data_IF_912463853042
#
_entry.id   IF_912463853042
#
_cell.length_a   1.000
_cell.length_b   1.000
_cell.length_c   1.000
_cell.angle_alpha   90.00
_cell.angle_beta   90.00
_cell.angle_gamma   90.00
#
_symmetry.space_group_name_H-M   'P 1'
#
loop_
_entity.id
_entity.type
_entity.pdbx_description
1 polymer ?
#
# COMPACT_ATOMS: atom_id res chain seq x y z
N UNK A 1 -10.12 -49.70 -66.93
CA UNK A 1 -10.48 -49.84 -65.63
C UNK A 1 -11.25 -51.13 -64.47
N UNK A 2 -11.71 -51.95 -65.66
CA UNK A 2 -12.91 -53.18 -65.10
C UNK A 2 -11.83 -54.01 -64.64
N UNK A 3 -10.56 -54.56 -65.00
CA UNK A 3 -9.94 -55.57 -64.87
C UNK A 3 -9.07 -55.28 -63.20
N UNK A 4 -9.03 -54.23 -62.99
CA UNK A 4 -8.19 -53.46 -61.60
C UNK A 4 -8.70 -53.69 -60.16
N UNK A 5 -9.78 -53.28 -60.16
CA UNK A 5 -10.76 -53.72 -58.58
C UNK A 5 -11.10 -55.77 -58.90
N UNK A 6 -10.34 -56.18 -58.32
CA UNK A 6 -10.29 -57.26 -57.54
C UNK A 6 -11.32 -57.99 -57.42
N UNK A 7 -12.17 -57.37 -55.97
CA UNK A 7 -13.82 -58.06 -55.48
C UNK A 7 -14.97 -57.26 -56.45
N UNK A 8 -16.30 -57.99 -56.22
CA UNK A 8 -17.05 -57.46 -56.36
C UNK A 8 -17.66 -56.43 -55.77
N UNK A 9 -17.00 -56.39 -54.53
CA UNK A 9 -17.41 -55.05 -53.29
C UNK A 9 -16.75 -54.04 -53.43
N UNK A 10 -15.35 -54.18 -54.23
CA UNK A 10 -14.53 -52.63 -54.77
C UNK A 10 -15.45 -52.05 -56.03
N UNK A 11 -15.98 -53.06 -57.06
CA UNK A 11 -16.27 -52.56 -57.92
C UNK A 11 -17.31 -51.93 -57.62
N UNK A 12 -19.07 -52.10 -56.77
CA UNK A 12 -20.28 -51.54 -56.37
C UNK A 12 -19.88 -50.58 -55.63
N UNK A 13 -18.49 -50.59 -54.39
CA UNK A 13 -18.31 -49.36 -53.89
C UNK A 13 -17.46 -48.19 -54.69
N UNK A 14 -16.76 -48.72 -56.07
CA UNK A 14 -16.51 -47.34 -56.86
C UNK A 14 -17.38 -47.04 -57.85
N UNK A 15 -18.56 -47.65 -58.42
CA UNK A 15 -19.91 -47.42 -58.54
C UNK A 15 -20.70 -46.38 -58.24
N UNK A 16 -20.64 -46.83 -56.93
CA UNK A 16 -21.35 -45.88 -55.71
C UNK A 16 -20.81 -44.73 -56.02
N UNK A 17 -19.53 -44.50 -55.70
CA UNK A 17 -19.03 -43.36 -55.26
C UNK A 17 -19.03 -42.73 -56.71
N UNK A 18 -18.85 -42.98 -57.95
CA UNK A 18 -19.37 -42.26 -59.56
C UNK A 18 -20.17 -41.64 -59.38
N UNK A 19 -21.46 -42.32 -59.18
CA UNK A 19 -22.75 -42.00 -58.71
C UNK A 19 -22.70 -40.92 -57.63
N UNK A 20 -22.21 -40.79 -56.93
CA UNK A 20 -21.99 -39.77 -55.88
C UNK A 20 -21.64 -38.42 -56.12
N UNK A 21 -20.26 -38.74 -57.00
CA UNK A 21 -19.57 -38.07 -57.74
C UNK A 21 -20.35 -37.35 -58.85
N UNK A 22 -20.97 -37.81 -59.59
CA UNK A 22 -21.81 -36.86 -60.93
C UNK A 22 -22.79 -36.25 -60.36
N UNK A 23 -23.36 -36.81 -59.14
CA UNK A 23 -25.08 -36.07 -58.74
C UNK A 23 -24.23 -34.86 -57.72
N UNK A 24 -22.96 -34.86 -57.31
CA UNK A 24 -22.43 -33.64 -56.77
C UNK A 24 -22.25 -32.33 -57.89
N UNK A 25 -21.10 -33.30 -59.24
CA UNK A 25 -21.02 -32.38 -60.17
C UNK A 25 -22.05 -31.26 -60.72
N UNK A 26 -22.88 -32.20 -61.08
CA UNK A 26 -23.99 -31.73 -61.17
C UNK A 26 -24.82 -30.81 -60.11
N UNK A 27 -25.13 -31.16 -59.18
CA UNK A 27 -25.37 -29.76 -57.79
C UNK A 27 -24.14 -28.70 -57.99
N UNK A 28 -23.24 -28.68 -57.68
CA UNK A 28 -21.88 -28.18 -57.66
C UNK A 28 -22.68 -27.02 -59.22
N UNK A 29 -22.25 -27.45 -60.39
CA UNK A 29 -22.88 -27.08 -61.47
C UNK A 29 -23.69 -25.79 -61.30
N UNK A 30 -25.04 -26.38 -61.00
CA UNK A 30 -26.13 -25.66 -60.96
C UNK A 30 -26.04 -24.85 -59.63
N UNK A 31 -25.09 -24.94 -58.55
CA UNK A 31 -25.00 -23.85 -57.88
C UNK A 31 -24.07 -22.62 -58.55
N UNK A 32 -23.06 -23.15 -59.12
CA UNK A 32 -22.13 -21.96 -59.78
C UNK A 32 -22.95 -21.05 -60.91
N UNK A 33 -23.95 -21.75 -61.57
CA UNK A 33 -24.91 -20.94 -62.65
C UNK A 33 -25.54 -20.25 -61.42
N UNK A 34 -26.57 -20.73 -60.94
CA UNK A 34 -27.54 -19.64 -60.32
C UNK A 34 -26.61 -18.62 -59.42
N UNK A 35 -25.60 -18.86 -59.04
CA UNK A 35 -24.53 -17.87 -57.87
C UNK A 35 -24.30 -16.83 -59.08
N UNK A 36 -23.48 -17.43 -60.39
CA UNK A 36 -23.32 -16.55 -61.58
C UNK A 36 -24.65 -15.74 -62.20
N UNK A 37 -25.63 -16.10 -62.01
CA UNK A 37 -26.83 -14.95 -62.47
C UNK A 37 -27.43 -14.15 -61.70
N UNK A 38 -27.23 -14.50 -59.99
CA UNK A 38 -27.02 -13.63 -59.13
C UNK A 38 -26.25 -12.49 -59.03
N UNK A 39 -25.06 -12.85 -59.32
CA UNK A 39 -23.76 -11.71 -59.45
C UNK A 39 -24.19 -10.85 -60.60
N UNK A 40 -24.37 -10.98 -62.14
CA UNK A 40 -24.96 -10.42 -63.08
C UNK A 40 -25.96 -9.75 -62.56
N UNK A 41 -27.38 -10.08 -61.62
CA UNK A 41 -28.38 -9.52 -61.82
C UNK A 41 -28.38 -8.42 -60.80
N UNK A 42 -27.34 -8.51 -59.74
CA UNK A 42 -26.59 -7.44 -58.87
C UNK A 42 -25.55 -6.59 -59.38
N UNK A 43 -24.88 -6.77 -60.66
CA UNK A 43 -24.40 -6.13 -60.72
C UNK A 43 -25.39 -4.90 -62.12
N UNK A 44 -26.20 -5.18 -62.54
CA UNK A 44 -27.11 -4.51 -63.43
C UNK A 44 -27.91 -3.59 -62.17
N UNK A 45 -27.84 -4.09 -61.20
CA UNK A 45 -28.78 -3.49 -60.02
C UNK A 45 -27.80 -2.48 -59.40
N UNK A 46 -26.63 -2.39 -59.65
CA UNK A 46 -25.51 -1.26 -59.33
C UNK A 46 -25.47 -0.06 -60.02
N UNK A 47 -25.37 -0.69 -61.75
CA UNK A 47 -25.15 0.43 -62.79
C UNK A 47 -26.35 1.06 -62.69
N UNK A 48 -27.20 1.02 -61.92
CA UNK A 48 -28.83 1.73 -62.00
C UNK A 48 -29.10 2.62 -60.98
N UNK A 49 -28.81 4.23 -61.30
CA UNK A 49 -28.86 4.96 -60.62
C UNK A 49 -29.91 5.89 -59.69
N UNK A 50 -31.28 5.25 -60.14
CA UNK A 50 -32.27 5.29 -59.88
C UNK A 50 -33.17 4.35 -58.68
N UNK A 51 -32.37 3.58 -58.58
CA UNK A 51 -32.16 2.37 -57.20
C UNK A 51 -32.14 3.51 -55.79
N UNK A 52 -32.97 3.52 -55.12
CA UNK A 52 -32.55 4.08 -53.37
C UNK A 52 -32.13 2.81 -52.26
N UNK A 53 -32.64 3.55 -51.86
CA UNK A 53 -32.56 2.72 -50.14
C UNK A 53 -34.02 2.52 -49.44
N UNK A 54 -34.97 3.30 -50.32
CA UNK A 54 -36.20 2.79 -50.25
C UNK A 54 -37.12 2.62 -51.11
N UNK A 55 -35.78 2.24 -52.19
CA UNK A 55 -37.36 1.82 -53.44
C UNK A 55 -37.57 0.07 -53.07
N UNK A 56 -39.08 0.15 -53.77
CA UNK A 56 -39.86 -0.77 -52.74
C UNK A 56 -39.92 -1.85 -54.27
N UNK A 57 -39.66 -3.29 -54.08
CA UNK A 57 -39.03 -4.59 -55.24
C UNK A 57 -40.23 -4.43 -56.08
N UNK A 58 -41.82 -4.48 -55.72
CA UNK A 58 -42.98 -4.51 -56.54
C UNK A 58 -43.21 -3.57 -57.50
N UNK A 59 -42.52 -2.22 -56.85
CA UNK A 59 -42.51 -0.95 -58.09
C UNK A 59 -41.61 -1.07 -58.93
N UNK A 60 -40.38 -2.00 -58.45
CA UNK A 60 -39.52 -1.57 -59.54
C UNK A 60 -39.01 -2.85 -60.40
N UNK A 61 -39.55 -4.09 -59.92
CA UNK A 61 -39.78 -4.88 -61.25
C UNK A 61 -40.41 -4.92 -62.61
N UNK A 62 -41.41 -3.76 -62.31
CA UNK A 62 -42.44 -3.64 -63.52
C UNK A 62 -41.06 -2.90 -64.76
N UNK A 63 -39.73 -2.18 -64.02
CA UNK A 63 -38.77 -1.67 -64.63
C UNK A 63 -37.67 -2.66 -65.05
N UNK A 64 -38.00 -3.77 -64.35
CA UNK A 64 -36.89 -4.76 -64.72
C UNK A 64 -37.50 -5.93 -65.76
N UNK A 65 -38.43 -6.03 -65.84
CA UNK A 65 -39.26 -6.49 -66.97
C UNK A 65 -38.53 -7.64 -68.40
N UNK A 66 -37.89 -6.29 -68.95
CA UNK A 66 -36.85 -6.11 -70.09
C UNK A 66 -35.95 -6.37 -70.18
N UNK A 67 -35.09 -6.55 -68.70
CA UNK A 67 -33.66 -6.90 -68.64
C UNK A 67 -33.46 -8.46 -68.55
N UNK A 68 -32.22 -8.83 -69.53
CA UNK A 68 -32.35 -10.51 -69.63
C UNK A 68 -31.59 -11.12 -68.32
N UNK A 69 -31.02 -9.89 -67.66
CA UNK A 69 -30.14 -10.76 -66.07
C UNK A 69 -31.94 -10.66 -65.15
N UNK A 70 -32.70 -9.98 -65.12
CA UNK A 70 -33.85 -10.14 -64.18
C UNK A 70 -34.62 -11.47 -64.90
N UNK A 71 -34.57 -11.58 -66.35
CA UNK A 71 -35.36 -13.19 -66.65
C UNK A 71 -34.35 -14.55 -66.38
N UNK A 72 -33.52 -14.00 -66.54
CA UNK A 72 -32.34 -15.43 -65.91
C UNK A 72 -32.45 -16.00 -64.96
N UNK A 73 -33.42 -15.22 -64.23
CA UNK A 73 -33.66 -16.29 -62.53
C UNK A 73 -35.27 -16.41 -62.47
N UNK A 74 -35.24 -18.22 -62.60
CA UNK A 74 -36.82 -17.82 -62.86
C UNK A 74 -37.81 -17.99 -61.78
N UNK A 75 -37.78 -18.28 -60.82
CA UNK A 75 -38.11 -17.91 -59.31
C UNK A 75 -38.44 -16.20 -59.23
N UNK A 76 -39.58 -15.75 -59.09
CA UNK A 76 -39.88 -14.74 -58.11
C UNK A 76 -39.54 -14.07 -56.77
N UNK A 77 -39.42 -14.92 -56.20
CA UNK A 77 -38.79 -14.84 -54.74
C UNK A 77 -37.58 -14.76 -54.84
N UNK A 78 -37.03 -15.45 -55.80
CA UNK A 78 -35.20 -15.33 -55.71
C UNK A 78 -34.85 -14.14 -56.19
N UNK A 79 -35.53 -13.47 -57.00
CA UNK A 79 -35.56 -11.87 -57.57
C UNK A 79 -35.57 -11.19 -56.63
N UNK A 80 -36.72 -11.17 -55.72
CA UNK A 80 -36.94 -10.34 -54.66
C UNK A 80 -36.20 -10.72 -53.58
N UNK A 81 -35.54 -11.65 -53.27
CA UNK A 81 -34.28 -12.11 -52.32
C UNK A 81 -33.07 -11.52 -52.70
N UNK A 82 -32.42 -11.41 -54.15
CA UNK A 82 -31.75 -10.55 -54.45
C UNK A 82 -31.79 -9.09 -54.31
N UNK A 83 -33.03 -8.65 -54.71
CA UNK A 83 -33.68 -6.93 -54.28
C UNK A 83 -33.32 -6.55 -53.11
N UNK A 84 -33.75 -7.21 -52.55
CA UNK A 84 -34.06 -7.00 -50.79
C UNK A 84 -32.36 -7.33 -50.51
N UNK A 85 -31.41 -7.96 -50.78
CA UNK A 85 -29.94 -7.76 -50.42
C UNK A 85 -29.42 -6.59 -50.68
N UNK A 86 -29.59 -6.63 -51.87
CA UNK A 86 -28.76 -5.44 -52.65
C UNK A 86 -29.05 -4.04 -51.70
N UNK A 87 -30.55 -3.87 -51.42
CA UNK A 87 -31.04 -2.28 -51.13
C UNK A 87 -31.13 -2.60 -49.21
N UNK A 88 -30.40 -3.73 -48.71
CA UNK A 88 -30.13 -3.53 -47.40
C UNK A 88 -28.98 -3.55 -47.42
N UNK A 89 -27.98 -3.83 -48.46
CA UNK A 89 -26.60 -3.59 -48.18
C UNK A 89 -26.35 -2.09 -49.07
N UNK A 90 -26.96 -1.24 -49.61
CA UNK A 90 -27.11 0.44 -49.79
C UNK A 90 -27.63 0.79 -48.06
N UNK A 91 -28.42 0.22 -47.59
CA UNK A 91 -28.58 1.10 -46.19
C UNK A 91 -27.25 0.95 -45.20
N UNK A 92 -26.74 -0.48 -45.54
CA UNK A 92 -25.80 -0.60 -44.43
C UNK A 92 -24.49 0.60 -45.21
N UNK A 93 -24.11 0.68 -46.36
CA UNK A 93 -23.09 1.46 -47.04
C UNK A 93 -23.74 2.96 -46.47
N UNK A 94 -24.58 3.01 -46.92
CA UNK A 94 -25.48 4.59 -46.02
C UNK A 94 -25.46 4.79 -44.69
N UNK A 95 -25.03 3.85 -43.85
CA UNK A 95 -25.23 3.92 -42.53
C UNK A 95 -23.93 4.09 -42.20
N UNK A 96 -23.10 3.34 -42.50
CA UNK A 96 -21.65 2.76 -42.35
C UNK A 96 -20.52 3.99 -42.80
N UNK A 97 -21.25 4.96 -43.92
CA UNK A 97 -20.85 6.15 -44.63
C UNK A 97 -21.00 7.33 -43.12
N UNK A 98 -22.30 7.59 -42.95
CA UNK A 98 -22.52 8.18 -42.01
C UNK A 98 -21.74 8.11 -40.49
N UNK A 99 -21.45 6.90 -40.09
CA UNK A 99 -20.52 6.39 -39.02
C UNK A 99 -19.20 6.68 -39.19
N UNK A 100 -18.62 6.74 -40.55
CA UNK A 100 -17.13 7.29 -40.69
C UNK A 100 -17.41 8.61 -41.06
N UNK A 101 -18.15 9.04 -41.38
CA UNK A 101 -18.11 11.01 -41.57
C UNK A 101 -18.22 11.49 -39.89
N UNK A 102 -18.73 11.10 -38.93
CA UNK A 102 -19.19 10.99 -37.72
C UNK A 102 -17.98 10.22 -36.82
N UNK A 103 -17.17 9.88 -36.95
CA UNK A 103 -15.77 9.37 -36.44
C UNK A 103 -14.76 10.03 -37.28
N UNK A 104 -14.66 10.55 -38.43
CA UNK A 104 -13.58 11.97 -38.84
C UNK A 104 -13.78 13.09 -38.32
N UNK A 105 -15.12 13.11 -38.33
CA UNK A 105 -15.62 14.92 -37.79
C UNK A 105 -15.18 14.61 -35.75
N UNK A 106 -15.47 13.58 -34.93
CA UNK A 106 -14.65 13.84 -33.95
C UNK A 106 -13.28 13.43 -33.75
N UNK A 107 -12.39 13.12 -34.17
CA UNK A 107 -11.19 12.65 -34.73
C UNK A 107 -10.65 14.18 -34.62
N UNK A 108 -11.38 14.94 -36.01
CA UNK A 108 -10.89 16.36 -35.87
C UNK A 108 -10.89 17.06 -34.75
N UNK A 109 -12.46 17.13 -34.31
CA UNK A 109 -12.52 17.80 -33.39
C UNK A 109 -11.65 17.67 -31.96
N UNK A 110 -10.90 16.48 -31.49
CA UNK A 110 -9.94 15.99 -30.65
C UNK A 110 -8.83 16.65 -30.70
N UNK A 111 -8.45 16.73 -32.26
CA UNK A 111 -7.33 17.95 -32.81
C UNK A 111 -7.03 18.99 -32.50
N UNK A 112 -8.55 19.68 -32.82
CA UNK A 112 -8.64 20.89 -32.64
C UNK A 112 -8.08 21.17 -30.74
N UNK A 113 -8.98 20.77 -30.00
CA UNK A 113 -8.99 20.58 -28.78
C UNK A 113 -7.51 20.48 -28.17
N UNK A 114 -6.68 19.57 -28.47
CA UNK A 114 -5.54 19.28 -28.33
C UNK A 114 -4.67 20.73 -28.69
N UNK A 115 -4.45 21.29 -29.64
CA UNK A 115 -3.98 22.37 -30.02
C UNK A 115 -4.62 24.14 -29.25
N UNK A 116 -5.71 23.67 -28.60
CA UNK A 116 -6.20 24.61 -27.74
C UNK A 116 -5.56 24.63 -26.17
N UNK A 117 -5.13 26.45 -25.35
CA UNK A 117 -4.88 26.07 -24.60
C UNK A 117 -5.92 25.66 -23.41
N UNK A 118 -6.26 24.26 -23.42
CA UNK A 118 -7.28 23.70 -22.81
C UNK A 118 -6.44 22.48 -21.91
N UNK A 119 -6.74 22.84 -20.56
CA UNK A 119 -6.33 21.92 -19.27
C UNK A 119 -7.14 21.28 -18.76
N UNK A 120 -6.71 20.43 -18.02
CA UNK A 120 -7.48 19.75 -16.72
C UNK A 120 -8.73 20.39 -16.16
N UNK A 121 -8.69 21.45 -15.78
CA UNK A 121 -10.04 22.58 -15.03
C UNK A 121 -10.28 23.38 -15.95
N UNK A 122 -10.12 23.23 -16.73
CA UNK A 122 -11.31 24.31 -17.83
C UNK A 122 -12.60 23.69 -18.09
N UNK A 123 -13.52 24.57 -17.46
CA UNK A 123 -14.78 24.36 -17.78
C UNK A 123 -15.42 24.25 -19.13
N UNK A 124 -16.79 23.27 -19.55
CA UNK A 124 -17.58 23.09 -20.50
C UNK A 124 -17.60 24.46 -21.54
N UNK A 125 -18.04 25.46 -21.05
CA UNK A 125 -18.47 26.48 -21.43
C UNK A 125 -17.32 27.80 -21.85
N UNK A 126 -16.12 27.26 -21.14
CA UNK A 126 -14.68 27.79 -21.50
C UNK A 126 -14.51 27.37 -22.87
N UNK A 127 -14.52 26.30 -22.70
CA UNK A 127 -13.92 25.36 -23.94
C UNK A 127 -14.81 25.34 -25.19
N UNK A 128 -15.93 25.40 -24.91
CA UNK A 128 -17.22 25.94 -26.04
C UNK A 128 -16.90 27.46 -26.72
N UNK A 129 -16.21 28.06 -26.17
CA UNK A 129 -16.01 29.58 -26.61
C UNK A 129 -14.81 29.04 -27.57
N UNK A 130 -13.55 28.85 -27.03
CA UNK A 130 -12.86 28.72 -27.19
C UNK A 130 -12.45 27.31 -28.86
N UNK A 131 -12.79 26.52 -28.96
CA UNK A 131 -13.14 25.74 -29.87
C UNK A 131 -13.81 26.81 -31.11
N UNK A 132 -15.19 27.17 -30.65
CA UNK A 132 -15.87 27.97 -31.54
C UNK A 132 -15.86 29.25 -32.32
N UNK A 133 -14.81 29.92 -31.43
CA UNK A 133 -13.78 31.26 -31.80
C UNK A 133 -12.34 30.59 -33.13
N UNK A 134 -12.16 28.95 -33.12
CA UNK A 134 -10.88 28.95 -33.59
C UNK A 134 -11.39 28.45 -34.77
N UNK A 135 -10.93 29.26 -36.07
CA UNK A 135 -10.99 28.83 -37.46
C UNK A 135 -10.47 27.58 -37.83
N UNK A 136 -9.86 26.71 -37.32
CA UNK A 136 -10.35 25.02 -38.13
C UNK A 136 -11.66 24.55 -37.64
N UNK A 137 -12.12 25.11 -36.27
CA UNK A 137 -13.90 24.55 -36.40
C UNK A 137 -14.43 25.46 -36.94
N UNK A 138 -14.10 26.85 -37.02
CA UNK A 138 -15.50 27.71 -37.44
C UNK A 138 -15.72 27.74 -39.08
N UNK A 139 -14.95 27.28 -39.59
CA UNK A 139 -14.39 26.88 -41.09
C UNK A 139 -14.76 25.93 -41.57
N UNK A 140 -15.13 24.61 -40.79
CA UNK A 140 -15.49 23.44 -41.56
C UNK A 140 -16.85 22.96 -41.11
N UNK A 141 -17.49 23.35 -42.20
CA UNK A 141 -19.19 23.12 -42.09
C UNK A 141 -19.78 21.52 -41.43
N UNK A 142 -18.64 20.20 -41.78
CA UNK A 142 -18.56 19.03 -41.58
C UNK A 142 -19.19 19.12 -39.72
N UNK A 143 -17.98 19.74 -39.37
CA UNK A 143 -17.77 19.90 -37.83
C UNK A 143 -19.07 20.53 -37.08
N UNK A 144 -19.73 21.62 -37.56
CA UNK A 144 -20.83 22.15 -37.30
C UNK A 144 -22.00 21.02 -37.02
N UNK A 145 -22.18 20.48 -38.01
CA UNK A 145 -23.30 19.37 -37.99
C UNK A 145 -23.18 18.29 -37.43
N UNK A 146 -21.82 18.35 -36.43
CA UNK A 146 -22.04 17.21 -35.35
C UNK A 146 -22.70 16.86 -34.48
N UNK A 147 -23.32 16.18 -34.02
CA UNK A 147 -24.00 16.21 -32.11
C UNK A 147 -23.81 16.48 -31.72
N UNK A 148 -24.09 17.50 -30.51
CA UNK A 148 -23.91 18.12 -29.34
C UNK A 148 -23.38 16.92 -28.46
N UNK A 149 -24.35 15.80 -28.46
CA UNK A 149 -23.56 15.11 -27.23
C UNK A 149 -22.13 14.38 -27.97
N UNK A 150 -21.76 14.30 -29.24
CA UNK A 150 -20.78 13.89 -29.43
C UNK A 150 -19.64 15.05 -29.11
N UNK A 151 -19.51 16.38 -29.44
CA UNK A 151 -18.86 17.21 -29.05
C UNK A 151 -18.77 17.13 -27.39
N UNK A 152 -19.80 17.23 -26.59
CA UNK A 152 -19.43 17.25 -25.09
C UNK A 152 -18.59 15.67 -25.15
N UNK A 153 -18.76 14.40 -25.45
CA UNK A 153 -18.13 13.47 -24.72
C UNK A 153 -16.60 13.28 -25.80
N UNK A 154 -16.11 14.17 -26.93
CA UNK A 154 -14.50 14.03 -27.65
C UNK A 154 -14.44 15.53 -25.97
N UNK A 155 -15.17 16.33 -25.93
CA UNK A 155 -14.33 17.14 -24.51
C UNK A 155 -13.98 16.43 -23.70
N UNK A 156 -15.50 15.51 -22.99
CA UNK A 156 -15.05 14.93 -21.58
C UNK A 156 -13.78 13.98 -21.73
N UNK A 157 -14.00 13.16 -22.64
CA UNK A 157 -12.55 12.34 -23.48
C UNK A 157 -10.85 13.03 -23.39
N UNK A 158 -11.32 14.26 -23.80
CA UNK A 158 -9.97 15.03 -23.92
C UNK A 158 -9.33 15.77 -21.98
N UNK A 159 -10.57 15.85 -21.49
CA UNK A 159 -10.43 16.65 -20.16
C UNK A 159 -9.58 15.74 -19.46
N UNK A 160 -10.48 14.80 -19.34
CA UNK A 160 -9.99 13.19 -18.66
C UNK A 160 -8.57 12.52 -18.99
N UNK A 161 -8.23 12.65 -20.62
CA UNK A 161 -6.86 12.48 -20.36
C UNK A 161 -5.77 13.58 -20.03
N UNK A 162 -6.30 14.89 -20.07
CA UNK A 162 -5.42 15.84 -19.41
C UNK A 162 -5.69 15.81 -18.04
N UNK A 163 -6.51 15.35 -16.66
CA UNK A 163 -6.45 14.57 -16.05
C UNK A 163 -5.64 13.63 -15.72
N UNK A 164 -5.30 12.34 -16.60
CA UNK A 164 -4.63 11.33 -16.27
C UNK A 164 -3.31 11.84 -16.50
N UNK A 165 -2.79 12.50 -17.13
CA UNK A 165 -1.33 13.16 -17.59
C UNK A 165 -1.46 13.91 -16.51
N UNK A 166 -1.72 14.84 -15.59
CA UNK A 166 -1.58 15.52 -14.47
C UNK A 166 -1.47 14.60 -13.17
N UNK A 167 -2.23 13.53 -13.51
CA UNK A 167 -2.17 12.73 -12.02
C UNK A 167 -0.64 12.23 -12.48
N UNK A 168 -0.75 11.32 -13.06
CA UNK A 168 0.42 10.38 -13.72
C UNK A 168 1.85 11.32 -13.92
N UNK A 169 2.02 13.06 -13.86
CA UNK A 169 3.47 13.96 -13.47
C UNK A 169 3.27 13.94 -11.48
N UNK A 170 2.16 14.42 -11.12
CA UNK A 170 2.33 14.19 -9.49
C UNK A 170 2.92 13.25 -9.38
N UNK A 171 2.34 12.20 -9.58
CA UNK A 171 2.52 10.63 -8.84
C UNK A 171 4.18 10.54 -9.52
N UNK A 172 4.60 10.62 -10.25
CA UNK A 172 5.69 10.55 -10.42
C UNK A 172 6.94 11.44 -9.72
N UNK A 173 5.98 12.73 -9.51
CA UNK A 173 7.52 13.90 -8.76
C UNK A 173 7.18 13.07 -7.74
N UNK A 174 6.14 12.81 -6.98
CA UNK A 174 6.14 11.91 -5.75
C UNK A 174 6.96 11.14 -5.26
N UNK A 175 7.03 10.00 -6.34
CA UNK A 175 7.70 8.62 -6.55
C UNK A 175 9.50 8.96 -6.92
N UNK A 176 9.87 9.78 -7.24
CA UNK A 176 10.78 10.75 -7.59
C UNK A 176 11.48 10.88 -5.86
N UNK A 177 10.47 12.14 -5.61
CA UNK A 177 10.95 12.28 -4.11
C UNK A 177 11.16 11.40 -3.23
N UNK A 178 10.09 10.17 -2.98
CA UNK A 178 9.83 9.35 -1.84
C UNK A 178 11.36 8.45 -2.34
N UNK A 179 11.95 8.23 -3.72
CA UNK A 179 13.40 7.54 -4.27
C UNK A 179 14.02 7.95 -3.32
N UNK A 180 14.46 9.84 -3.35
CA UNK A 180 15.68 10.61 -3.09
C UNK A 180 15.21 10.26 -1.69
N UNK A 181 14.40 10.19 -0.95
CA UNK A 181 14.33 10.42 0.18
C UNK A 181 14.59 9.29 1.12
N UNK A 182 14.41 7.71 0.50
CA UNK A 182 15.05 7.13 0.39
C UNK A 182 16.43 6.60 0.62
N UNK A 183 16.98 7.12 -0.43
CA UNK A 183 18.73 6.78 -0.45
C UNK A 183 19.08 7.85 0.30
N UNK A 184 18.68 9.04 0.88
CA UNK A 184 18.95 9.82 2.04
C UNK A 184 19.17 9.00 3.39
N UNK A 185 17.78 8.38 3.58
CA UNK A 185 18.15 7.46 4.61
C UNK A 185 19.21 6.67 4.85
N UNK A 186 19.09 6.16 3.60
CA UNK A 186 20.29 4.66 3.41
C UNK A 186 21.86 5.43 3.57
N UNK A 187 22.53 6.77 2.88
CA UNK A 187 23.05 7.14 3.39
C UNK A 187 23.40 7.37 4.77
N UNK A 188 22.58 8.27 5.01
CA UNK A 188 22.49 7.93 6.59
C UNK A 188 22.95 7.08 7.46
N UNK A 189 22.27 6.15 7.65
CA UNK A 189 22.51 4.62 7.90
C UNK A 189 23.89 3.86 7.78
N UNK A 190 24.99 4.64 6.57
CA UNK A 190 26.22 4.56 6.24
C UNK A 190 26.52 5.10 6.88
N UNK A 191 26.36 6.19 7.50
CA UNK A 191 27.45 7.15 8.08
C UNK A 191 27.17 6.40 9.41
N UNK A 192 26.24 6.11 10.20
CA UNK A 192 25.68 5.78 11.38
C UNK A 192 26.77 4.43 11.51
N UNK A 193 27.03 3.58 10.48
CA UNK A 193 27.69 2.21 10.17
C UNK A 193 29.63 2.95 10.41
N UNK A 194 29.44 3.81 9.80
CA UNK A 194 31.34 4.21 9.93
C UNK A 194 31.69 4.51 11.02
N UNK A 195 30.29 5.29 12.15
CA UNK A 195 30.44 5.58 13.41
C UNK A 195 30.78 4.54 14.05
N UNK A 196 29.95 3.26 13.89
CA UNK A 196 30.34 2.17 14.91
C UNK A 196 31.32 1.12 14.69
N UNK A 197 31.63 1.33 13.33
CA UNK A 197 33.32 0.58 13.34
C UNK A 197 34.19 1.65 13.45
N UNK A 198 33.75 2.58 13.57
CA UNK A 198 35.48 3.07 13.99
C UNK A 198 34.95 3.82 15.42
N UNK A 199 33.90 2.69 16.61
CA UNK A 199 34.28 2.80 18.01
C UNK A 199 33.70 4.19 18.60
N UNK A 200 33.04 5.14 17.64
CA UNK A 200 32.14 6.54 17.93
C UNK A 200 30.95 5.91 18.60
N UNK A 201 30.47 5.24 18.04
CA UNK A 201 28.90 5.01 18.55
C UNK A 201 29.18 3.16 19.07
N UNK A 202 28.54 3.54 20.25
CA UNK A 202 28.78 2.13 21.33
C UNK A 202 27.17 1.80 21.33
N UNK A 203 26.86 0.64 22.43
CA UNK A 203 25.96 0.17 22.67
C UNK A 203 25.12 1.58 23.96
N UNK A 204 26.55 2.46 24.40
CA UNK A 204 26.01 3.61 25.54
C UNK A 204 25.79 5.04 25.15
N UNK A 205 26.08 4.91 23.92
CA UNK A 205 26.19 6.58 23.44
C UNK A 205 24.87 7.20 23.22
N UNK A 206 24.82 8.84 23.45
CA UNK A 206 23.79 8.98 23.47
C UNK A 206 23.73 10.39 22.66
N UNK A 207 22.57 10.63 21.50
CA UNK A 207 22.47 11.34 20.83
C UNK A 207 23.58 12.54 20.50
N UNK A 208 23.35 13.27 21.84
CA UNK A 208 24.26 14.90 21.97
C UNK A 208 25.67 14.59 21.63
N UNK A 209 26.24 13.10 22.28
CA UNK A 209 27.50 12.95 22.07
C UNK A 209 27.54 12.68 20.09
N UNK A 210 26.96 12.13 19.77
CA UNK A 210 26.97 12.01 17.93
C UNK A 210 26.84 13.57 17.48
N UNK A 211 25.98 13.91 17.56
CA UNK A 211 25.66 15.46 16.92
C UNK A 211 26.85 16.40 16.65
N UNK A 212 27.95 16.11 17.26
CA UNK A 212 28.68 16.91 16.96
C UNK A 212 29.95 16.19 15.65
N UNK A 213 29.75 14.93 15.29
CA UNK A 213 30.29 14.43 14.68
C UNK A 213 29.48 14.42 13.16
N UNK A 214 28.32 14.50 12.93
CA UNK A 214 27.14 14.57 11.99
C UNK A 214 26.65 15.62 11.31
N UNK A 215 26.90 16.42 12.28
CA UNK A 215 25.96 18.00 12.11
C UNK A 215 26.42 18.71 10.97
N UNK A 216 27.58 18.73 10.70
CA UNK A 216 28.11 19.29 8.75
C UNK A 216 28.17 18.24 7.66
N UNK A 217 27.68 17.01 7.97
CA UNK A 217 27.97 15.80 7.01
C UNK A 217 27.06 15.99 6.31
N UNK A 218 27.34 16.09 5.00
CA UNK A 218 25.95 16.23 4.04
C UNK A 218 25.13 14.81 3.90
N UNK A 219 25.30 13.80 4.53
CA UNK A 219 24.07 12.60 4.53
C UNK A 219 23.09 13.01 5.67
N UNK A 220 23.53 13.72 6.89
CA UNK A 220 22.84 14.14 7.76
C UNK A 220 21.90 15.17 7.23
N UNK A 221 22.59 16.25 6.72
CA UNK A 221 21.68 17.44 6.25
C UNK A 221 20.96 17.16 5.06
N UNK A 222 20.94 16.29 4.17
CA UNK A 222 20.28 15.74 3.11
C UNK A 222 18.75 14.93 3.34
N UNK A 223 19.13 14.75 4.69
CA UNK A 223 17.82 13.21 5.62
C UNK A 223 17.20 14.53 6.11
N UNK A 224 17.04 16.27 6.97
CA UNK A 224 16.76 16.82 7.41
C UNK A 224 15.15 17.50 7.00
N UNK A 225 13.73 17.21 7.58
CA UNK A 225 12.80 17.44 7.04
C UNK A 225 12.13 16.52 6.22
N UNK A 226 12.76 15.76 5.82
CA UNK A 226 12.06 14.47 5.31
C UNK A 226 11.03 13.39 5.96
N UNK A 227 10.14 13.39 5.35
CA UNK A 227 8.73 12.51 5.98
C UNK A 227 9.44 10.85 6.08
N UNK A 228 9.12 10.04 7.37
CA UNK A 228 9.15 8.95 8.00
C UNK A 228 10.31 8.78 8.86
N UNK A 229 11.27 7.98 8.95
CA UNK A 229 12.16 8.09 10.33
C UNK A 229 13.12 8.61 10.17
N UNK A 230 13.42 9.91 11.72
CA UNK A 230 13.69 10.67 11.74
C UNK A 230 15.73 10.15 11.67
N UNK A 231 16.52 11.12 12.10
CA UNK A 231 17.86 10.99 11.91
C UNK A 231 17.92 10.40 13.55
N UNK A 232 17.46 11.12 14.42
CA UNK A 232 17.77 10.44 16.00
C UNK A 232 16.46 9.21 15.85
N UNK A 233 16.05 8.57 15.49
CA UNK A 233 14.96 7.03 15.50
C UNK A 233 15.77 6.53 14.52
N UNK A 234 16.48 6.88 13.68
CA UNK A 234 17.70 5.85 12.90
C UNK A 234 19.10 5.58 13.71
N UNK A 235 19.39 6.31 14.65
CA UNK A 235 20.45 6.19 15.56
C UNK A 235 20.02 5.59 16.81
N UNK A 236 18.86 5.56 17.43
CA UNK A 236 18.57 4.69 18.16
C UNK A 236 18.15 3.48 17.75
N UNK A 237 17.92 3.28 16.67
CA UNK A 237 17.62 2.01 15.89
C UNK A 237 19.06 0.79 15.67
N UNK A 238 20.42 2.10 15.60
CA UNK A 238 21.58 1.67 15.32
C UNK A 238 22.06 1.92 16.71
N UNK A 239 21.55 1.83 17.66
CA UNK A 239 22.23 1.59 19.29
C UNK A 239 21.31 0.37 19.94
N UNK A 240 20.53 0.49 19.17
CA UNK A 240 19.91 -0.99 19.62
C UNK A 240 20.17 -2.71 18.87
N UNK A 241 20.28 -2.24 17.60
CA UNK A 241 21.43 -3.15 17.39
C UNK A 241 22.46 -3.67 17.89
N UNK A 242 23.23 -2.34 18.16
CA UNK A 242 24.58 -2.51 19.16
C UNK A 242 23.93 -3.90 20.16
N UNK A 243 23.22 -3.55 20.54
CA UNK A 243 22.61 -4.29 21.90
C UNK A 243 22.11 -5.63 22.33
N UNK A 244 21.55 -5.57 21.01
CA UNK A 244 21.17 -6.82 19.92
C UNK A 244 22.12 -7.91 19.98
N UNK A 245 23.14 -6.92 18.96
CA UNK A 245 24.66 -7.60 18.48
C UNK A 245 25.44 -8.38 19.78
N UNK A 246 25.33 -7.54 20.88
CA UNK A 246 26.25 -7.74 21.99
C UNK A 246 25.73 -8.36 23.44
N UNK A 247 24.61 -9.12 23.16
CA UNK A 247 23.83 -9.75 23.59
C UNK A 247 25.02 -10.98 24.27
N UNK A 248 25.34 -11.87 23.75
CA UNK A 248 26.12 -13.10 24.04
C UNK A 248 27.46 -13.25 24.71
N UNK A 249 28.20 -11.56 24.54
CA UNK A 249 29.01 -10.59 25.17
C UNK A 249 28.29 -10.11 26.66
N UNK A 250 27.60 -9.87 27.00
CA UNK A 250 26.85 -9.46 28.02
C UNK A 250 26.89 -10.61 28.96
N UNK A 251 25.98 -11.58 28.31
CA UNK A 251 25.73 -13.09 28.96
C UNK A 251 27.29 -13.37 29.43
N UNK A 252 28.07 -13.73 28.40
CA UNK A 252 29.54 -14.60 29.19
C UNK A 252 30.05 -13.31 30.33
N UNK A 253 30.23 -12.25 30.44
CA UNK A 253 29.97 -11.08 31.11
C UNK A 253 29.29 -11.63 32.68
N UNK A 254 28.37 -11.61 32.25
CA UNK A 254 27.13 -11.71 33.47
C UNK A 254 27.59 -13.22 34.25
N UNK A 255 27.90 -14.25 33.51
CA UNK A 255 28.34 -15.21 34.16
C UNK A 255 29.39 -15.68 34.44
N UNK A 256 30.86 -14.64 34.32
CA UNK A 256 31.54 -14.48 35.25
C UNK A 256 31.71 -13.96 36.34
N UNK A 257 30.77 -12.31 36.69
CA UNK A 257 30.08 -12.04 37.43
C UNK A 257 29.81 -13.17 38.44
N UNK A 258 28.53 -14.16 38.13
CA UNK A 258 28.36 -15.12 39.26
C UNK A 258 29.68 -16.42 39.48
N UNK A 259 30.21 -16.69 38.53
CA UNK A 259 31.70 -17.53 38.87
C UNK A 259 32.62 -16.80 39.95
N UNK A 260 32.49 -15.86 40.04
CA UNK A 260 33.96 -15.43 40.95
C UNK A 260 33.01 -14.89 41.95
N UNK A 261 31.94 -14.95 42.08
CA UNK A 261 30.39 -14.35 43.34
C UNK A 261 31.26 -12.98 43.62
N UNK A 262 30.93 -12.09 42.29
CA UNK A 262 31.40 -11.05 42.63
C UNK A 262 29.75 -10.29 43.46
N UNK A 263 30.69 -9.74 44.67
CA UNK A 263 29.62 -9.14 45.30
C UNK A 263 29.71 -7.35 44.74
N UNK A 264 27.93 -7.14 44.46
CA UNK A 264 27.67 -6.44 43.58
C UNK A 264 27.08 -4.74 44.74
N UNK A 265 27.70 -4.01 45.44
CA UNK A 265 26.63 -2.83 46.01
C UNK A 265 26.54 -1.74 45.29
N UNK A 266 25.89 -0.84 46.26
CA UNK A 266 25.00 0.74 45.53
C UNK A 266 26.51 1.51 44.91
N UNK A 267 27.29 1.19 45.81
CA UNK A 267 28.46 2.42 45.78
C UNK A 267 29.77 1.53 44.97
N UNK A 268 29.32 0.17 44.76
CA UNK A 268 30.97 0.10 43.69
C UNK A 268 30.81 0.82 42.68
N UNK A 269 32.15 0.85 41.94
CA UNK A 269 32.60 1.66 41.46
C UNK A 269 33.71 0.80 39.54
N UNK A 270 33.06 1.50 38.78
CA UNK A 270 33.43 0.50 37.78
C UNK A 270 34.88 0.25 37.61
N UNK A 271 35.92 0.67 38.08
CA UNK A 271 37.39 0.30 38.37
C UNK A 271 38.00 -0.56 39.42
N UNK A 272 36.83 -0.99 40.51
CA UNK A 272 37.14 -1.82 40.97
C UNK A 272 35.93 -3.02 40.64
N UNK A 273 35.03 -2.48 39.36
CA UNK A 273 34.37 -3.81 39.21
C UNK A 273 35.57 -4.38 38.27
N UNK A 274 36.29 -3.58 37.42
CA UNK A 274 36.61 -4.25 36.37
C UNK A 274 38.12 -5.04 37.01
N UNK A 275 38.17 -4.47 38.09
CA UNK A 275 39.43 -5.50 38.38
C UNK A 275 39.19 -6.61 39.21
N UNK A 276 38.22 -6.63 39.74
CA UNK A 276 37.46 -8.31 40.19
C UNK A 276 37.50 -9.47 38.89
N UNK A 277 37.38 -9.06 37.47
CA UNK A 277 37.78 -9.78 36.83
C UNK A 277 39.23 -10.60 36.03
N UNK A 278 40.01 -11.75 36.11
CA UNK A 278 41.09 -11.91 35.35
C UNK A 278 41.06 -11.16 34.16
N UNK A 279 42.09 -10.75 34.06
CA UNK A 279 42.21 -10.02 32.54
C UNK A 279 42.31 -10.97 31.18
N UNK A 280 42.60 -11.93 31.44
CA UNK A 280 42.26 -12.79 29.97
C UNK A 280 40.91 -13.28 30.16
N UNK A 281 39.94 -13.36 30.63
CA UNK A 281 38.39 -13.59 30.74
C UNK A 281 37.68 -12.55 30.32
N UNK A 282 37.91 -10.96 30.50
CA UNK A 282 37.36 -10.38 29.39
C UNK A 282 38.75 -9.33 28.48
N UNK A 283 39.31 -10.48 27.80
CA UNK A 283 40.09 -9.75 26.84
C UNK A 283 39.15 -10.24 25.58
N UNK A 284 39.12 -8.99 24.51
CA UNK A 284 38.54 -9.39 23.64
C UNK A 284 36.96 -8.76 23.31
N UNK A 285 36.33 -8.85 24.83
CA UNK A 285 35.01 -8.19 25.15
C UNK A 285 35.03 -6.81 25.12
N UNK A 286 34.37 -5.85 24.19
CA UNK A 286 34.31 -4.25 24.34
C UNK A 286 34.18 -3.90 25.70
N UNK A 287 34.64 -2.76 26.20
CA UNK A 287 34.38 -2.07 27.11
C UNK A 287 33.27 -1.54 27.73
N UNK A 288 32.54 -1.35 26.77
CA UNK A 288 30.89 -0.55 26.58
C UNK A 288 30.32 -1.48 27.12
N UNK A 289 30.47 -2.95 26.64
CA UNK A 289 29.51 -3.81 26.91
C UNK A 289 29.88 -4.63 28.67
N UNK A 290 31.23 -4.31 28.92
CA UNK A 290 30.84 -4.62 30.50
C UNK A 290 30.66 -3.81 31.09
N UNK A 291 30.78 -2.50 30.50
CA UNK A 291 29.86 -1.18 31.82
C UNK A 291 28.86 -1.32 31.44
N UNK A 292 28.11 -1.54 30.58
CA UNK A 292 26.87 -2.24 30.32
C UNK A 292 26.49 -3.15 31.74
N UNK A 293 26.83 -3.66 31.98
CA UNK A 293 26.73 -5.28 32.50
C UNK A 293 26.87 -4.67 33.96
N UNK A 294 27.89 -4.05 33.89
CA UNK A 294 28.49 -2.95 35.58
C UNK A 294 26.74 -2.31 35.94
N UNK A 295 26.68 -1.13 34.85
CA UNK A 295 25.37 -0.23 35.29
C UNK A 295 24.55 -1.39 35.23
N UNK A 296 23.91 -2.37 34.74
CA UNK A 296 22.44 -3.48 35.33
C UNK A 296 22.73 -4.06 36.77
N UNK A 297 24.34 -4.26 37.10
CA UNK A 297 24.34 -5.09 38.56
C UNK A 297 23.89 -3.97 39.40
N UNK A 298 24.72 -2.64 38.93
CA UNK A 298 24.61 -1.53 40.51
C UNK A 298 23.01 -0.83 40.37
N UNK A 299 22.55 -1.26 39.35
CA UNK A 299 20.61 -0.86 39.25
C UNK A 299 19.90 -1.52 40.17
N UNK A 300 20.44 -2.74 39.68
CA UNK A 300 19.65 -4.18 40.62
C UNK A 300 19.92 -4.03 42.05
N UNK A 301 21.29 -3.67 42.16
CA UNK A 301 21.15 -3.79 44.05
C UNK A 301 20.87 -2.74 44.48
N UNK A 302 20.51 -1.39 43.72
CA UNK A 302 19.87 -0.19 44.59
C UNK A 302 18.92 -0.23 44.66
N UNK A 303 18.24 -1.36 43.17
CA UNK A 303 16.57 -1.89 43.54
C UNK A 303 16.35 -2.79 44.43
N UNK A 304 17.29 -3.46 44.99
CA UNK A 304 16.86 -4.66 45.80
C UNK A 304 17.42 -4.15 47.30
N UNK A 305 18.02 -2.80 47.60
CA UNK A 305 18.01 -2.25 48.23
C UNK A 305 16.91 -1.34 49.09
N UNK A 306 16.93 -0.71 48.03
CA UNK A 306 15.17 0.27 47.80
C UNK A 306 14.14 -0.45 48.55
N UNK A 307 14.02 -2.34 47.78
CA UNK A 307 12.87 -2.65 48.39
C UNK A 307 12.67 -3.54 49.78
N UNK A 308 14.48 -3.47 50.14
CA UNK A 308 14.84 -4.35 51.25
C UNK A 308 13.67 -3.02 52.65
N UNK A 309 14.43 -1.77 51.92
CA UNK A 309 14.48 -0.34 53.14
C UNK A 309 12.98 -0.55 52.96
N UNK A 310 11.95 -0.63 52.05
CA UNK A 310 10.23 -0.12 51.73
C UNK A 310 10.00 -1.28 52.77
N UNK A 311 10.51 -2.58 52.82
CA UNK A 311 10.01 -4.37 53.35
C UNK A 311 10.05 -3.98 55.26
N UNK A 312 11.01 -3.40 55.09
CA UNK A 312 11.21 -2.78 56.84
C UNK A 312 10.57 -1.99 57.56
N UNK A 313 10.38 -0.40 56.58
CA UNK A 313 9.82 0.31 56.92
C UNK A 313 7.87 -0.11 57.31
N UNK A 314 7.40 -1.03 55.90
CA UNK A 314 6.23 -1.87 56.63
C UNK A 314 6.05 -2.63 57.85
N UNK A 315 7.16 -3.35 57.89
CA UNK A 315 7.50 -4.06 58.98
C UNK A 315 7.58 -3.45 60.69
N UNK A 316 8.16 -2.32 60.44
CA UNK A 316 8.37 -1.23 61.86
C UNK A 316 6.94 -0.69 61.71
N UNK A 317 6.10 -0.28 60.43
CA UNK A 317 4.85 -0.13 60.70
C UNK A 317 3.73 -0.92 61.03
N UNK A 318 3.99 -1.91 61.15
CA UNK A 318 3.13 -3.13 61.50
C UNK A 318 3.16 -3.54 62.62
N UNK A 319 4.27 -3.26 63.11
CA UNK A 319 4.82 -3.24 64.41
C UNK A 319 4.43 -2.07 65.48
N UNK A 320 4.69 -0.81 65.21
CA UNK A 320 3.92 0.11 65.29
C UNK A 320 2.45 0.31 65.63
N UNK A 321 1.31 -0.03 64.63
CA UNK A 321 0.08 -0.19 64.52
C UNK A 321 -0.64 -1.73 65.44
N UNK A 322 -0.03 -2.44 66.24
CA UNK A 322 0.10 -3.39 67.07
C UNK A 322 0.61 -2.53 68.20
N UNK A 323 1.22 -1.96 68.76
CA UNK A 323 1.63 -1.65 69.53
C UNK A 323 0.39 -0.15 70.44
N UNK A 324 0.20 0.42 69.21
CA UNK A 324 -0.88 1.21 68.93
C UNK A 324 -2.10 0.34 69.74
N UNK A 325 -2.45 -0.07 69.24
CA UNK A 325 -3.84 -0.99 69.40
C UNK A 325 -3.35 -1.73 70.92
N UNK A 326 -2.20 -1.67 70.99
CA UNK A 326 -2.25 -2.16 72.48
C UNK A 326 -2.15 -1.13 73.64
N UNK A 327 -2.00 0.05 72.91
CA UNK A 327 -2.55 1.81 73.60
C UNK A 327 -3.61 2.00 74.28
N UNK A 328 -4.56 1.38 72.89
CA UNK A 328 -5.77 1.20 73.32
C UNK A 328 -6.35 0.51 74.12
N UNK A 329 -5.79 -0.86 74.54
CA UNK A 329 -6.42 -1.41 75.63
C UNK A 329 -5.50 -1.28 77.30
N UNK A 330 -4.98 -0.06 77.39
CA UNK A 330 -4.29 0.14 78.71
C UNK A 330 -5.39 0.42 79.62
N UNK A 331 -5.00 0.09 81.01
CA UNK A 331 -5.84 0.21 82.16
C UNK A 331 -5.34 1.19 83.16
N UNK A 332 -6.09 2.39 83.65
CA UNK A 332 -6.90 2.98 83.28
C UNK A 332 -6.71 3.90 82.08
N UNK A 333 -7.68 4.35 81.16
CA UNK A 333 -7.58 4.14 79.77
C UNK A 333 -6.66 5.61 79.39
N UNK A 334 -5.92 5.62 78.51
CA UNK A 334 -5.70 7.39 78.26
C UNK A 334 -6.05 8.26 78.16
N UNK A 335 -5.99 9.34 78.81
CA UNK A 335 -6.56 10.43 78.31
C UNK A 335 -5.54 11.70 77.50
N UNK A 336 -6.36 12.42 76.79
CA UNK A 336 -5.80 13.52 76.44
C UNK A 336 -4.51 14.54 77.15
N UNK A 337 -4.56 14.06 78.34
CA UNK A 337 -3.70 14.43 78.94
C UNK A 337 -2.41 14.04 79.59
N UNK A 338 -2.67 12.70 79.52
CA UNK A 338 -1.47 11.28 79.76
C UNK A 338 -0.50 11.59 79.61
N UNK A 339 0.55 11.52 80.38
CA UNK A 339 1.96 11.74 79.68
C UNK A 339 2.56 10.85 79.15
N UNK A 340 3.73 10.61 78.55
CA UNK A 340 4.27 9.10 78.00
C UNK A 340 5.19 8.54 79.66
N UNK A 341 5.59 9.19 80.16
CA UNK A 341 6.05 8.84 81.15
C UNK A 341 5.44 8.12 82.40
N UNK A 342 3.68 8.62 82.33
CA UNK A 342 2.85 8.14 83.04
C UNK A 342 2.08 6.34 82.38
N UNK A 343 2.63 6.76 80.91
CA UNK A 343 2.11 5.16 79.72
C UNK A 343 2.97 4.29 79.83
N UNK A 344 3.78 4.93 79.85
CA UNK A 344 5.44 3.69 79.67
C UNK A 344 5.72 3.09 80.46
N UNK A 345 5.15 2.47 82.39
CA UNK A 345 5.53 1.77 82.89
C UNK A 345 4.36 0.74 82.35
N UNK A 346 3.23 1.52 82.46
CA UNK A 346 1.70 0.37 82.34
C UNK A 346 1.87 -0.48 80.80
N UNK A 347 2.68 0.00 79.51
CA UNK A 347 2.48 -1.08 78.93
C UNK A 347 4.37 -1.86 79.09
N UNK A 348 4.76 -1.49 79.44
CA UNK A 348 6.61 -2.05 79.00
C UNK A 348 6.35 -3.38 78.82
N UNK A 349 5.43 -3.69 79.75
CA UNK A 349 5.21 -5.30 80.47
C UNK A 349 4.60 -6.37 78.62
N UNK A 350 4.47 -5.08 77.49
CA UNK A 350 3.81 -6.17 76.79
C UNK A 350 4.38 -6.29 75.76
N UNK A 351 4.49 -7.31 75.09
CA UNK A 351 5.22 -7.81 74.28
C UNK A 351 5.48 -7.24 72.76
N UNK A 352 4.35 -6.40 72.32
CA UNK A 352 4.67 -5.05 71.29
C UNK A 352 5.39 -3.71 71.35
N UNK A 353 5.17 -3.52 73.01
CA UNK A 353 6.23 -2.58 73.29
C UNK A 353 8.03 -3.09 73.22
N UNK A 354 8.21 -4.34 73.65
CA UNK A 354 9.46 -4.60 73.83
C UNK A 354 10.06 -4.68 72.61
N UNK A 355 9.46 -5.07 71.34
CA UNK A 355 9.76 -5.20 69.93
C UNK A 355 10.02 -3.54 69.11
N UNK A 356 10.13 -2.45 69.52
CA UNK A 356 9.82 -1.13 69.11
C UNK A 356 11.40 -0.74 69.93
N UNK A 357 12.14 -0.02 69.53
CA UNK A 357 12.98 1.52 69.72
C UNK A 357 11.83 2.49 70.73
N UNK A 358 12.17 3.05 71.37
CA UNK A 358 11.91 3.98 72.61
C UNK A 358 11.67 5.14 71.93
N UNK A 359 12.22 5.91 70.81
CA UNK A 359 11.73 7.40 69.66
C UNK A 359 10.77 6.64 69.01
N UNK A 360 10.44 5.43 68.56
CA UNK A 360 9.37 4.49 67.76
C UNK A 360 7.87 4.54 68.31
N UNK A 361 8.29 3.71 69.64
CA UNK A 361 7.36 4.19 71.04
C UNK A 361 6.40 5.62 71.27
N UNK A 362 7.39 6.70 71.15
CA UNK A 362 7.22 7.86 72.03
C UNK A 362 6.42 8.45 70.50
N UNK A 363 6.84 8.38 69.38
CA UNK A 363 6.16 8.46 68.11
C UNK A 363 4.95 8.21 67.86
N UNK A 364 4.49 6.91 68.05
CA UNK A 364 3.35 6.39 68.39
C UNK A 364 2.26 7.05 69.47
N UNK A 365 3.15 7.11 70.12
CA UNK A 365 1.78 7.97 71.85
C UNK A 365 1.60 8.67 71.68
N UNK A 366 2.42 9.96 71.10
CA UNK A 366 1.98 11.39 70.39
C UNK A 366 1.05 11.11 69.56
N UNK A 367 0.80 10.30 68.42
CA UNK A 367 0.43 10.21 67.42
C UNK A 367 -0.85 9.80 67.68
N UNK A 368 -1.14 9.03 68.66
CA UNK A 368 -2.54 8.51 69.42
C UNK A 368 -2.67 9.64 70.16
N UNK A 369 -2.37 10.31 70.94
CA UNK A 369 -2.96 11.35 72.11
C UNK A 369 -3.44 12.73 70.81
N UNK A 370 -2.82 13.20 69.57
CA UNK A 370 -2.79 13.83 68.78
C UNK A 370 -4.44 13.37 68.23
N UNK A 371 -5.27 11.92 68.21
CA UNK A 371 -6.08 11.88 67.38
C UNK A 371 -7.00 11.82 68.72
N UNK A 372 -6.77 11.75 69.68
CA UNK A 372 -7.84 12.09 71.40
C UNK A 372 -8.04 13.07 71.00
N UNK A 373 -7.48 14.37 70.64
CA UNK A 373 -7.90 15.62 70.18
C UNK A 373 -8.70 15.65 69.09
#
# INVERSE_FOLDING_TARGET
MYRCLKTAEERKTAFMKYIDQCKREEREEERIKLQKEREEFRAVLKLRTDITASTKYKKYAENLKDEPTFLAIEDDRDRESIFNEYISDLRRKEKDKLRMIRKENMEKLRQILRKLPINYNTLWKDAQILFKTCSEYADDEQLQTLDPLDVFSVYEEHIKSLEDQYNDMKEKVRMTRRREERKNRDAFKELLRELCNSHVINVRSKWKEIYPYIQNDHRYLDMLGQSGSTPLELFWDTVQRIEDDCYQEKKAVMELVKTYDIKITPDLNFPLFLSKFPPDRINGIESSVIHLVYDDCVFKAKMKQREEKRKEEKRLKKKMDMFKYALKKVTPPITIHSTWEEVKPLIETKPESQVLTEENRIEVFNKFIKRLK
#
